data_IF_485835763057
#
_entry.id   IF_485835763057
#
_cell.length_a   1.000
_cell.length_b   1.000
_cell.length_c   1.000
_cell.angle_alpha   90.00
_cell.angle_beta   90.00
_cell.angle_gamma   90.00
#
_symmetry.space_group_name_H-M   'P 1'
#
loop_
_entity.id
_entity.type
_entity.pdbx_description
1 polymer ?
#
# COMPACT_ATOMS: atom_id res chain seq x y z
N UNK A 1 3.47 6.31 2.09
CA UNK A 1 2.84 6.28 3.45
C UNK A 1 1.50 5.23 2.89
N UNK A 2 0.83 4.58 3.79
CA UNK A 2 0.08 3.88 3.55
C UNK A 2 -1.44 4.63 3.50
N UNK A 3 -1.99 5.89 4.25
CA UNK A 3 -2.51 6.87 3.88
C UNK A 3 -2.28 8.03 2.58
N UNK A 4 -1.25 7.81 2.05
CA UNK A 4 -1.28 8.54 0.75
C UNK A 4 -1.56 7.13 -0.40
N UNK A 5 -0.99 6.32 -0.34
CA UNK A 5 -1.39 4.95 -0.88
C UNK A 5 -3.35 4.64 -1.03
N UNK A 6 -3.83 4.76 -0.18
CA UNK A 6 -5.02 4.40 0.19
C UNK A 6 -6.07 5.60 -0.50
N UNK A 7 -5.54 6.68 -0.36
CA UNK A 7 -6.02 8.43 -1.09
C UNK A 7 -5.95 8.04 -1.97
N UNK A 8 -4.57 7.39 -2.55
CA UNK A 8 -4.72 6.94 -4.68
C UNK A 8 -5.80 6.42 -5.03
N UNK A 9 -5.60 4.99 -4.58
CA UNK A 9 -6.69 3.89 -4.36
C UNK A 9 -8.36 4.10 -4.45
N UNK A 10 -8.48 4.86 -3.31
CA UNK A 10 -10.11 5.55 -2.91
C UNK A 10 -10.10 4.43 -2.08
N UNK A 11 -9.38 3.63 -1.11
CA UNK A 11 -9.37 2.58 -0.34
C UNK A 11 -9.19 3.01 0.98
N UNK A 12 -9.70 2.55 1.79
CA UNK A 12 -9.38 2.75 3.42
C UNK A 12 -8.39 2.54 3.57
N UNK A 13 -7.49 2.55 4.56
CA UNK A 13 -6.01 2.24 5.01
C UNK A 13 -6.11 0.77 6.00
N UNK A 14 -7.12 0.38 6.33
CA UNK A 14 -7.04 -0.68 7.01
C UNK A 14 -7.39 -1.36 5.75
N UNK A 15 -7.66 -1.29 4.72
CA UNK A 15 -7.85 -2.74 3.60
C UNK A 15 -6.78 -2.89 3.36
N UNK A 16 -5.82 -1.66 2.42
CA UNK A 16 -4.32 -1.96 2.48
C UNK A 16 -3.84 -2.61 3.79
N UNK A 17 -3.55 -2.90 5.11
CA UNK A 17 -3.38 -3.39 5.79
C UNK A 17 -3.58 -4.64 5.95
N UNK A 18 -4.99 -5.17 5.62
CA UNK A 18 -5.71 -6.16 5.53
C UNK A 18 -4.63 -6.85 4.18
N UNK A 19 -4.36 -6.78 3.08
CA UNK A 19 -3.75 -6.90 1.53
C UNK A 19 -1.84 -6.86 1.91
N UNK A 20 -1.08 -6.46 3.14
CA UNK A 20 -0.22 -6.17 3.25
C UNK A 20 -0.13 -8.17 4.15
N UNK A 21 -0.93 -7.74 5.19
CA UNK A 21 -0.90 -8.77 5.91
C UNK A 21 -1.31 -10.20 4.98
N UNK A 22 -2.11 -9.94 4.19
CA UNK A 22 -2.29 -11.41 3.20
C UNK A 22 -1.49 -11.84 2.14
N UNK A 23 -0.42 -10.90 2.14
CA UNK A 23 0.99 -10.75 1.19
C UNK A 23 0.25 -10.41 -0.51
N UNK A 24 -0.64 -9.77 -0.34
CA UNK A 24 -1.16 -9.37 -1.78
C UNK A 24 -0.67 -8.20 -1.91
N UNK A 25 0.21 -7.19 -1.25
CA UNK A 25 0.79 -5.96 -1.69
C UNK A 25 2.61 -6.03 -0.52
N UNK A 26 3.41 -5.70 -1.51
CA UNK A 26 4.20 -5.79 -0.42
C UNK A 26 5.07 -4.31 -0.39
N UNK A 27 5.17 -3.82 0.22
CA UNK A 27 5.91 -2.29 0.25
C UNK A 27 6.83 -2.54 0.75
N UNK A 28 7.88 -1.74 -0.06
CA UNK A 28 9.20 -1.47 0.64
C UNK A 28 9.56 -0.26 1.72
N UNK A 29 9.97 -1.22 2.93
CA UNK A 29 10.32 -0.04 4.22
C UNK A 29 11.65 0.76 3.74
N UNK A 30 11.33 1.84 4.24
CA UNK A 30 13.18 2.78 4.24
C UNK A 30 13.69 2.27 4.95
N UNK A 31 15.18 3.24 5.52
CA UNK A 31 15.74 3.00 6.60
C UNK A 31 14.86 3.79 7.72
N UNK A 32 14.08 4.81 7.51
CA UNK A 32 13.23 5.57 8.28
C UNK A 32 12.16 4.77 8.75
N UNK A 33 11.37 3.37 8.88
CA UNK A 33 10.52 2.34 9.23
C UNK A 33 9.44 2.79 8.32
N UNK A 34 9.40 3.75 6.72
CA UNK A 34 8.18 4.14 6.44
C UNK A 34 7.69 3.55 5.05
N UNK A 35 6.45 3.37 5.15
CA UNK A 35 5.99 2.02 3.65
C UNK A 35 6.10 3.19 2.69
N UNK A 36 7.18 2.34 1.80
CA UNK A 36 6.58 2.58 0.58
C UNK A 36 5.78 2.01 -0.56
N UNK A 37 4.89 1.88 -1.37
CA UNK A 37 4.30 1.68 -2.21
C UNK A 37 4.88 1.69 -3.59
N UNK A 38 5.14 0.96 -4.48
CA UNK A 38 5.43 1.60 -6.07
C UNK A 38 4.31 1.66 -6.80
N UNK A 39 4.36 2.16 -7.67
CA UNK A 39 3.22 2.76 -8.90
C UNK A 39 2.39 1.40 -9.05
N UNK A 40 3.93 0.31 -9.17
CA UNK A 40 2.96 -1.10 -9.47
C UNK A 40 1.83 -2.00 -8.94
N UNK A 41 2.25 -1.26 -7.18
CA UNK A 41 1.90 -1.55 -6.18
C UNK A 41 0.26 -1.24 -6.50
N UNK A 42 0.33 -0.17 -6.52
CA UNK A 42 -0.82 0.84 -6.79
C UNK A 42 -2.01 1.15 -7.91
N UNK A 43 -1.18 0.65 -9.22
CA UNK A 43 -1.67 0.18 -9.86
C UNK A 43 -2.40 -1.10 -10.42
N UNK A 44 -1.83 -2.09 -9.41
CA UNK A 44 -2.97 -3.46 -8.81
C UNK A 44 -3.60 -3.93 -7.88
N UNK A 45 -3.71 -2.59 -7.14
CA UNK A 45 -5.14 -2.16 -6.14
C UNK A 45 -6.07 -1.38 -6.86
N UNK A 46 -5.83 -1.01 -8.07
CA UNK A 46 -6.94 -0.20 -8.56
C UNK A 46 -7.57 -1.15 -9.68
N UNK A 47 -7.58 -2.24 -9.89
CA UNK A 47 -7.69 -3.60 -10.71
C UNK A 47 -8.57 -4.12 -9.97
#
# INVERSE_FOLDING_TARGET
MISVAADIVGMHPQTLRIYEQKGLVNPKRTAGNTRLYSDVDIERLQL
#
